data_IF_782494925995
#
_entry.id   IF_782494925995
#
_cell.length_a   1.000
_cell.length_b   1.000
_cell.length_c   1.000
_cell.angle_alpha   90.00
_cell.angle_beta   90.00
_cell.angle_gamma   90.00
#
_symmetry.space_group_name_H-M   'P 1'
#
loop_
_entity.id
_entity.type
_entity.pdbx_description
1 polymer ?
#
# COMPACT_ATOMS: atom_id res chain seq x y z
N UNK A 1 -6.03 5.32 -1.53
CA UNK A 1 -5.88 6.49 -1.66
C UNK A 1 -4.74 6.93 -1.50
N UNK A 2 -4.15 7.90 -2.03
CA UNK A 2 -2.74 8.56 -2.20
C UNK A 2 -2.06 8.90 -0.34
N UNK A 3 -0.71 8.51 -0.96
CA UNK A 3 0.02 9.45 0.39
C UNK A 3 -0.08 10.82 0.59
N UNK A 4 0.15 11.01 1.47
CA UNK A 4 -0.59 12.76 1.29
C UNK A 4 1.44 13.20 1.26
N UNK A 5 2.23 12.41 1.80
CA UNK A 5 3.61 13.03 2.05
C UNK A 5 4.57 11.96 1.46
N UNK A 6 4.62 10.79 0.58
CA UNK A 6 5.27 9.75 -0.18
C UNK A 6 5.66 8.62 0.91
N UNK A 7 4.92 8.94 1.94
CA UNK A 7 5.30 7.67 2.88
C UNK A 7 3.90 6.44 3.10
N UNK A 8 4.81 5.45 3.07
CA UNK A 8 3.79 3.81 2.87
C UNK A 8 2.88 4.08 4.22
N UNK A 9 1.70 3.91 4.10
CA UNK A 9 0.52 4.10 4.48
C UNK A 9 0.24 2.44 4.75
N UNK A 10 -0.75 2.29 6.33
CA UNK A 10 -1.49 1.37 6.67
C UNK A 10 -2.50 0.74 5.25
N UNK A 11 -2.36 -0.56 4.49
CA UNK A 11 -3.52 -0.98 3.58
C UNK A 11 -4.57 -1.69 4.48
N UNK A 12 -5.36 -1.34 3.35
CA UNK A 12 -6.79 -1.81 3.29
C UNK A 12 -6.32 -3.32 3.25
N UNK A 13 -7.55 -4.00 3.73
CA UNK A 13 -7.68 -5.34 3.90
C UNK A 13 -8.62 -6.19 2.68
N UNK A 14 -9.36 -5.37 1.59
CA UNK A 14 -10.11 -5.90 0.92
C UNK A 14 -9.02 -6.35 -0.62
N UNK A 15 -7.92 -5.88 -0.53
CA UNK A 15 -6.92 -6.89 -0.93
C UNK A 15 -6.98 -8.43 -0.94
N UNK A 16 -6.33 -8.39 0.44
CA UNK A 16 -6.29 -9.69 1.41
C UNK A 16 -7.88 -10.37 1.00
N UNK A 17 -8.75 -10.07 1.30
CA UNK A 17 -9.34 -10.70 0.83
C UNK A 17 -9.60 -11.10 -0.74
N UNK A 18 -9.50 -10.32 -1.50
CA UNK A 18 -9.29 -10.84 -2.82
C UNK A 18 -8.41 -11.61 -3.20
N UNK A 19 -7.47 -12.23 -2.43
CA UNK A 19 -6.50 -12.63 -2.92
C UNK A 19 -6.33 -14.06 -2.22
N UNK A 20 -7.38 -14.35 -0.94
CA UNK A 20 -7.43 -15.83 -0.52
C UNK A 20 -8.92 -15.90 -1.05
N UNK A 21 -10.09 -15.53 -1.45
CA UNK A 21 -11.04 -15.87 -2.50
C UNK A 21 -10.65 -16.18 -3.63
N UNK A 22 -9.61 -15.61 -4.43
CA UNK A 22 -9.18 -16.03 -5.68
C UNK A 22 -7.78 -17.09 -5.78
N UNK A 23 -7.41 -17.24 -4.41
CA UNK A 23 -6.51 -18.14 -3.95
C UNK A 23 -5.37 -18.19 -4.99
N UNK A 24 -4.70 -16.91 -5.24
CA UNK A 24 -3.56 -16.46 -6.39
C UNK A 24 -2.51 -15.78 -5.14
N UNK A 25 -1.09 -16.36 -6.11
CA UNK A 25 0.08 -15.30 -5.24
C UNK A 25 -0.04 -13.97 -5.46
N UNK A 26 0.46 -13.23 -4.83
CA UNK A 26 0.67 -11.77 -4.56
C UNK A 26 1.80 -11.47 -5.49
N UNK A 27 2.22 -10.38 -6.20
CA UNK A 27 3.48 -10.11 -6.63
C UNK A 27 3.17 -8.61 -6.53
N UNK A 28 4.80 -8.09 -5.42
CA UNK A 28 4.31 -6.91 -4.50
C UNK A 28 5.67 -6.04 -5.97
N UNK A 29 4.31 -4.89 -5.91
CA UNK A 29 5.48 -4.16 -6.84
C UNK A 29 5.61 -2.57 -6.43
N UNK A 30 7.27 -2.01 -6.26
CA UNK A 30 6.80 -0.42 -5.70
C UNK A 30 7.43 -0.15 -6.66
N UNK A 31 6.98 1.50 -6.61
CA UNK A 31 6.75 2.37 -7.65
C UNK A 31 7.98 3.52 -7.02
N UNK A 32 8.70 3.50 -7.92
CA UNK A 32 10.02 5.06 -7.02
C UNK A 32 9.98 6.07 -7.83
N UNK A 33 9.74 7.28 -7.13
CA UNK A 33 9.87 8.40 -7.31
C UNK A 33 8.48 9.11 -7.98
N UNK A 34 7.33 8.21 -8.08
CA UNK A 34 6.31 8.56 -8.28
C UNK A 34 5.57 10.16 -7.81
N UNK A 35 5.78 10.21 -6.45
CA UNK A 35 5.00 11.59 -5.77
C UNK A 35 5.99 13.03 -6.41
N UNK A 36 7.04 12.59 -7.44
CA UNK A 36 7.48 13.64 -7.93
C UNK A 36 7.45 14.10 -9.62
N UNK A 37 6.27 13.14 -10.18
CA UNK A 37 5.69 13.12 -10.91
C UNK A 37 4.85 14.04 -10.94
N UNK A 38 4.03 13.73 -10.38
CA UNK A 38 2.72 14.72 -9.60
C UNK A 38 2.62 14.79 -8.39
N UNK A 39 3.32 15.75 -7.53
CA UNK A 39 3.20 15.73 -6.22
C UNK A 39 1.76 16.66 -6.09
N UNK A 40 1.65 16.06 -4.60
CA UNK A 40 0.55 16.63 -4.02
C UNK A 40 -0.33 18.18 -4.31
N UNK A 41 -1.19 18.68 -4.59
CA UNK A 41 -1.78 20.02 -5.18
C UNK A 41 -1.11 20.69 -6.18
N UNK A 42 -0.36 19.61 -7.02
CA UNK A 42 0.24 20.03 -8.39
C UNK A 42 -1.13 20.00 -9.41
N UNK A 43 -1.83 20.74 -10.45
CA UNK A 43 -2.25 19.93 -11.33
C UNK A 43 -1.46 19.31 -12.94
N UNK A 44 -0.07 20.03 -13.01
CA UNK A 44 0.18 19.34 -14.38
C UNK A 44 2.00 18.49 -13.29
N UNK A 45 1.49 17.07 -14.23
CA UNK A 45 2.81 16.24 -13.52
C UNK A 45 3.95 16.72 -14.28
N UNK A 46 4.92 16.52 -13.57
CA UNK A 46 5.93 17.09 -13.80
C UNK A 46 7.27 15.74 -14.97
N UNK A 47 7.78 16.10 -15.96
CA UNK A 47 7.92 14.54 -16.22
C UNK A 47 9.72 14.57 -16.29
N UNK A 48 9.75 13.40 -15.43
CA UNK A 48 10.68 12.56 -14.46
C UNK A 48 10.67 11.23 -14.75
N UNK A 49 11.60 10.04 -14.55
CA UNK A 49 11.95 8.64 -14.77
C UNK A 49 11.49 8.38 -13.38
N UNK A 50 10.82 7.23 -13.59
CA UNK A 50 9.99 6.61 -12.37
C UNK A 50 10.70 5.02 -12.82
N UNK A 51 11.06 4.47 -11.44
CA UNK A 51 11.62 3.21 -10.93
C UNK A 51 10.15 2.23 -10.93
N UNK A 52 10.75 0.98 -11.22
CA UNK A 52 9.63 0.08 -10.77
C UNK A 52 10.26 -0.82 -10.03
N UNK A 53 10.08 -1.72 -8.94
CA UNK A 53 11.01 -2.83 -9.01
C UNK A 53 9.45 -3.78 -8.38
N UNK A 54 9.85 -5.39 -8.76
CA UNK A 54 8.78 -6.29 -9.18
C UNK A 54 9.76 -6.45 -8.13
N UNK A 55 8.85 -7.48 -6.49
CA UNK A 55 9.54 -8.62 -6.28
C UNK A 55 9.14 -9.86 -5.69
N UNK A 56 9.53 -10.86 -5.07
CA UNK A 56 9.29 -12.03 -5.24
C UNK A 56 7.61 -12.55 -4.81
N UNK A 57 7.21 -13.64 -5.45
CA UNK A 57 5.62 -13.65 -5.33
C UNK A 57 5.91 -14.21 -3.99
N UNK A 58 4.37 -13.77 -3.71
CA UNK A 58 4.46 -14.20 -2.08
C UNK A 58 2.68 -15.06 -1.97
N UNK A 59 2.99 -16.32 -1.43
CA UNK A 59 2.03 -17.17 -1.03
C UNK A 59 1.42 -17.47 -0.17
N UNK A 60 -0.38 -17.14 0.03
CA UNK A 60 -1.29 -17.08 1.04
C UNK A 60 -1.96 -18.72 1.17
N UNK A 61 -1.49 -19.56 0.47
CA UNK A 61 -1.98 -20.83 0.62
C UNK A 61 -2.32 -21.62 1.50
N UNK A 62 -1.71 -21.35 2.92
CA UNK A 62 -1.58 -21.77 4.11
C UNK A 62 -3.23 -20.84 4.58
N UNK A 63 -3.54 -20.16 4.37
CA UNK A 63 -4.72 -19.21 4.57
C UNK A 63 -5.92 -19.73 3.77
N UNK A 64 -6.00 -20.38 3.21
CA UNK A 64 -6.93 -21.06 2.13
C UNK A 64 -8.02 -21.43 2.64
N UNK A 65 -9.32 -20.90 2.26
CA UNK A 65 -10.45 -20.98 3.64
C UNK A 65 -10.86 -20.18 4.13
N UNK A 66 -10.17 -19.07 5.17
CA UNK A 66 -10.05 -18.04 5.86
C UNK A 66 -10.40 -16.86 5.33
N UNK A 67 -10.95 -16.86 4.17
CA UNK A 67 -11.11 -15.61 3.46
C UNK A 67 -12.09 -14.08 4.87
N UNK A 68 -13.02 -15.28 5.44
CA UNK A 68 -13.79 -14.46 6.64
C UNK A 68 -13.08 -13.97 8.06
N UNK A 69 -12.18 -14.15 7.91
CA UNK A 69 -11.50 -14.25 9.28
C UNK A 69 -10.54 -12.89 9.37
N UNK A 70 -11.06 -11.72 10.03
CA UNK A 70 -10.33 -10.22 10.54
C UNK A 70 -8.72 -10.25 11.00
N UNK A 71 -8.64 -11.28 11.18
CA UNK A 71 -7.15 -11.61 11.71
C UNK A 71 -6.27 -12.03 10.79
N UNK A 72 -6.35 -12.93 10.15
CA UNK A 72 -6.07 -13.40 9.04
C UNK A 72 -6.17 -12.45 8.15
N UNK A 73 -7.06 -11.80 7.65
CA UNK A 73 -7.23 -10.52 6.04
C UNK A 73 -5.81 -9.15 6.97
N UNK A 74 -6.08 -9.03 8.06
CA UNK A 74 -5.01 -7.91 8.56
C UNK A 74 -3.77 -8.62 8.26
N UNK A 75 -3.18 -9.74 8.93
CA UNK A 75 -1.94 -10.29 8.88
C UNK A 75 -1.28 -10.31 7.24
N UNK A 76 -2.30 -11.24 6.27
CA UNK A 76 -2.13 -10.88 4.91
C UNK A 76 -1.59 -9.56 4.67
N UNK A 77 -2.50 -8.60 4.79
CA UNK A 77 -2.57 -7.34 4.06
C UNK A 77 -1.16 -6.93 4.77
N UNK A 78 -0.78 -7.05 5.88
CA UNK A 78 0.20 -6.54 6.79
C UNK A 78 1.68 -7.00 6.16
N UNK A 79 1.28 -8.53 5.64
CA UNK A 79 2.48 -8.88 4.99
C UNK A 79 3.13 -8.60 3.89
N UNK A 80 1.89 -7.84 2.75
CA UNK A 80 2.53 -6.91 1.31
C UNK A 80 2.46 -6.14 1.96
N UNK A 81 2.26 -4.73 2.90
CA UNK A 81 2.49 -3.70 3.03
C UNK A 81 4.02 -4.11 3.48
N UNK A 82 4.51 -4.89 4.13
CA UNK A 82 5.57 -5.37 4.31
C UNK A 82 6.96 -5.30 3.52
N UNK A 83 6.41 -6.12 2.37
CA UNK A 83 7.33 -6.25 1.56
C UNK A 83 7.29 -5.50 0.42
N UNK A 84 6.15 -4.41 0.27
CA UNK A 84 6.64 -3.12 -0.34
C UNK A 84 7.22 -2.21 0.46
N UNK A 85 7.57 -1.80 2.27
CA UNK A 85 8.29 -1.19 2.37
C UNK A 85 9.88 -1.48 2.45
N UNK A 86 9.92 -3.17 1.97
CA UNK A 86 11.40 -3.72 1.47
C UNK A 86 11.63 -3.29 0.33
N UNK A 87 11.11 -2.94 -0.73
CA UNK A 87 11.06 -3.14 -1.94
C UNK A 87 11.40 -1.60 -2.15
N UNK A 88 10.50 -0.61 -1.73
CA UNK A 88 10.45 0.75 -2.01
C UNK A 88 11.30 1.46 -0.91
N UNK A 89 11.98 1.09 0.41
CA UNK A 89 12.68 1.72 1.21
C UNK A 89 11.80 2.97 2.10
N UNK A 90 10.34 3.30 1.56
CA UNK A 90 9.76 4.00 1.73
C UNK A 90 9.50 3.62 3.73
N UNK A 91 9.42 4.46 4.26
CA UNK A 91 8.92 5.32 6.24
C UNK A 91 7.64 4.41 5.88
N UNK A 92 7.50 4.10 6.78
CA UNK A 92 5.81 3.30 7.28
C UNK A 92 4.77 3.77 7.81
N UNK A 93 3.77 4.16 8.10
CA UNK A 93 3.34 4.77 9.23
C UNK A 93 1.99 3.78 9.43
N UNK A 94 1.44 3.52 10.43
CA UNK A 94 0.60 2.75 11.08
C UNK A 94 -0.48 3.23 11.23
N UNK A 95 -0.99 3.89 10.25
CA UNK A 95 -2.17 4.55 9.75
C UNK A 95 -2.82 4.99 8.77
N UNK A 96 -4.03 4.63 8.46
CA UNK A 96 -4.46 4.85 7.13
C UNK A 96 -4.46 6.38 6.76
N UNK A 97 -4.27 6.29 5.34
CA UNK A 97 -3.71 7.71 4.54
C UNK A 97 -5.02 8.86 4.69
N UNK A 98 -5.94 8.32 4.28
CA UNK A 98 -7.06 8.48 4.57
C UNK A 98 -7.63 9.61 6.02
N UNK A 99 -7.28 8.59 7.06
CA UNK A 99 -7.38 9.19 8.53
C UNK A 99 -6.55 10.25 8.65
N UNK A 100 -5.22 10.47 8.12
CA UNK A 100 -4.19 11.09 8.68
C UNK A 100 -4.74 12.32 7.43
N UNK A 101 -5.53 12.37 6.34
CA UNK A 101 -5.58 13.62 5.47
C UNK A 101 -7.26 14.26 6.47
N UNK A 102 -7.67 13.57 6.64
CA UNK A 102 -8.93 14.26 7.44
C UNK A 102 -8.38 14.84 8.56
N UNK A 103 -7.96 14.62 9.76
CA UNK A 103 -6.96 15.00 10.57
C UNK A 103 -6.47 16.25 10.23
N UNK A 104 -5.08 16.49 9.27
CA UNK A 104 -4.69 17.48 8.81
C UNK A 104 -5.68 18.55 8.07
N UNK A 105 -6.49 18.20 7.79
CA UNK A 105 -8.35 19.25 6.89
C UNK A 105 -8.43 20.10 8.18
N UNK A 106 -8.56 19.41 9.51
CA UNK A 106 -9.45 19.55 10.84
C UNK A 106 -8.09 20.72 11.15
N UNK A 107 -7.02 20.66 11.20
CA UNK A 107 -6.02 21.28 12.19
C UNK A 107 -6.03 22.46 10.85
N UNK A 108 -6.19 22.47 9.68
CA UNK A 108 -6.01 23.98 8.96
C UNK A 108 -7.20 24.43 8.71
N UNK A 109 -8.48 24.35 9.52
CA UNK A 109 -9.77 25.14 9.51
C UNK A 109 -9.23 26.22 10.75
#
# INVERSE_FOLDING_TARGET
TRSPDGRLYRGRTGIARMVLEAKVPVIPVAMIDTEKVQPIGQRMPKIRRIGIIIGEPLDFSRFDGMEGDRIVLRAVTDEIMYELKQLSGQEYVDAYASSVKEKRARLAR
#
